data_IF_137462672422
#
_entry.id   IF_137462672422
#
_cell.length_a   1.000
_cell.length_b   1.000
_cell.length_c   1.000
_cell.angle_alpha   90.00
_cell.angle_beta   90.00
_cell.angle_gamma   90.00
#
_symmetry.space_group_name_H-M   'P 1'
#
loop_
_entity.id
_entity.type
_entity.pdbx_description
1 polymer ?
#
# COMPACT_ATOMS: atom_id res chain seq x y z
N UNK A 1 -11.37 6.41 7.32
CA UNK A 1 -10.47 6.07 5.96
C UNK A 1 -9.55 5.57 6.60
N UNK A 2 -9.00 4.38 5.30
CA UNK A 2 -8.20 3.04 4.94
C UNK A 2 -7.01 3.92 4.43
N UNK A 3 -5.87 3.58 4.99
CA UNK A 3 -4.72 3.60 3.38
C UNK A 3 -4.25 2.34 3.69
N UNK A 4 -3.91 1.81 2.29
CA UNK A 4 -4.06 0.36 2.15
C UNK A 4 -2.53 0.36 1.24
N UNK A 5 -1.41 -0.67 1.71
CA UNK A 5 -0.66 -0.95 0.76
C UNK A 5 -0.68 -2.89 1.01
N UNK A 6 -0.12 -3.28 -0.29
CA UNK A 6 -0.33 -4.41 -0.77
C UNK A 6 1.34 -5.07 -1.46
N UNK A 7 1.90 -6.30 -0.26
CA UNK A 7 2.90 -6.63 -1.25
C UNK A 7 2.45 -7.91 -2.06
N UNK A 8 2.90 -8.77 -3.53
CA UNK A 8 2.25 -9.72 -4.05
C UNK A 8 3.73 -10.75 -4.63
N UNK A 9 3.02 -11.73 -4.70
CA UNK A 9 4.15 -12.21 -5.81
C UNK A 9 3.36 -12.14 -7.23
N UNK A 10 4.06 -11.89 -8.17
CA UNK A 10 3.71 -11.01 -9.19
C UNK A 10 3.35 -12.75 -10.17
N UNK A 11 1.78 -12.51 -11.04
CA UNK A 11 1.81 -13.24 -11.77
C UNK A 11 2.50 -13.47 -13.25
N UNK A 12 2.14 -14.48 -13.98
CA UNK A 12 3.26 -14.87 -15.12
C UNK A 12 1.69 -15.74 -16.41
N UNK A 13 2.09 -15.35 -17.25
CA UNK A 13 1.15 -15.64 -18.48
C UNK A 13 0.05 -16.99 -18.26
N UNK A 14 0.74 -17.93 -17.87
CA UNK A 14 0.06 -19.14 -17.38
C UNK A 14 -0.72 -18.91 -16.07
N UNK A 15 -0.33 -17.68 -14.86
CA UNK A 15 -0.93 -17.43 -13.87
C UNK A 15 -1.04 -16.33 -13.60
N UNK A 16 -1.80 -15.50 -14.10
CA UNK A 16 -1.67 -14.04 -14.18
C UNK A 16 -2.29 -13.24 -12.75
N UNK A 17 -2.52 -13.73 -11.67
CA UNK A 17 -2.88 -13.19 -10.69
C UNK A 17 -1.66 -12.94 -10.04
N UNK A 18 -1.60 -11.50 -9.72
CA UNK A 18 -0.95 -10.67 -8.64
C UNK A 18 -1.21 -11.55 -7.42
N UNK A 19 -0.43 -12.54 -6.70
CA UNK A 19 -1.08 -13.26 -5.60
C UNK A 19 -0.40 -12.44 -4.42
N UNK A 20 -1.23 -11.86 -3.36
CA UNK A 20 -1.47 -11.25 -2.15
C UNK A 20 -0.28 -11.84 -1.23
N UNK A 21 0.63 -11.35 -0.64
CA UNK A 21 1.90 -12.00 0.27
C UNK A 21 1.32 -11.21 2.04
N UNK A 22 1.10 -9.69 1.25
CA UNK A 22 0.74 -9.06 2.45
C UNK A 22 -0.36 -8.08 2.14
N UNK A 23 -0.74 -7.65 3.24
CA UNK A 23 -1.84 -6.74 3.38
C UNK A 23 -1.36 -6.08 4.64
N UNK A 24 -1.29 -4.42 4.03
CA UNK A 24 -0.64 -3.86 5.13
C UNK A 24 -1.92 -2.55 4.89
N UNK A 25 -2.27 -2.19 6.41
CA UNK A 25 -2.98 -0.83 6.21
C UNK A 25 -3.28 -0.14 7.72
N UNK A 26 -3.84 1.47 7.83
CA UNK A 26 -3.71 1.94 8.80
C UNK A 26 -5.09 2.76 8.23
N UNK A 27 -5.04 3.29 9.55
CA UNK A 27 -6.85 4.01 9.69
C UNK A 27 -6.45 5.18 10.50
N UNK A 28 -7.20 6.26 9.50
CA UNK A 28 -7.01 7.39 10.14
C UNK A 28 -8.32 8.28 10.27
N UNK A 29 -8.83 8.89 10.91
CA UNK A 29 -10.36 9.54 11.17
C UNK A 29 -10.64 10.44 9.82
N UNK A 30 -9.55 11.09 9.27
CA UNK A 30 -9.73 12.02 8.16
C UNK A 30 -8.67 12.20 7.36
N UNK A 31 -8.22 12.51 6.12
CA UNK A 31 -6.87 12.93 5.55
C UNK A 31 -6.46 13.42 5.98
N UNK A 32 -5.02 12.93 6.47
CA UNK A 32 -4.26 13.97 6.86
C UNK A 32 -3.97 13.33 8.77
N UNK A 33 -4.87 13.11 9.41
CA UNK A 33 -5.49 12.59 10.44
C UNK A 33 -4.34 12.11 11.18
N UNK A 34 -4.26 11.36 12.79
CA UNK A 34 -3.74 10.90 13.41
C UNK A 34 -4.17 9.04 12.88
N UNK A 35 -2.72 8.19 12.69
CA UNK A 35 -3.06 6.91 12.42
C UNK A 35 -3.27 6.17 13.96
N UNK A 36 -4.41 5.59 14.14
CA UNK A 36 -5.48 5.56 15.17
C UNK A 36 -5.74 4.16 15.25
N UNK A 37 -5.37 3.10 14.04
CA UNK A 37 -5.83 1.67 14.19
C UNK A 37 -5.11 1.17 12.92
N UNK A 38 -3.94 0.11 12.85
CA UNK A 38 -3.48 -0.99 11.80
C UNK A 38 -4.23 -1.95 12.03
N UNK A 39 -3.83 -2.26 10.96
CA UNK A 39 -3.84 -3.79 9.97
C UNK A 39 -2.48 -4.65 9.42
N UNK A 40 -1.96 -5.74 9.59
CA UNK A 40 -1.23 -6.17 9.39
C UNK A 40 -1.65 -7.52 9.01
N UNK A 41 -1.48 -8.51 7.80
CA UNK A 41 -1.78 -10.17 7.83
C UNK A 41 -0.47 -10.01 6.41
N UNK A 42 0.54 -11.79 6.57
CA UNK A 42 1.37 -11.79 6.03
C UNK A 42 1.33 -12.93 5.59
N UNK A 43 0.99 -13.60 4.62
CA UNK A 43 0.39 -14.52 4.09
C UNK A 43 1.14 -15.50 3.22
N UNK A 44 1.03 -16.77 3.17
CA UNK A 44 1.67 -18.13 2.64
C UNK A 44 0.77 -18.14 1.42
N UNK A 45 1.73 -17.94 0.15
CA UNK A 45 1.55 -18.19 -1.30
C UNK A 45 1.27 -19.62 -1.31
N UNK A 46 -0.22 -19.79 -2.22
CA UNK A 46 -1.05 -20.83 -2.05
C UNK A 46 -1.30 -20.95 -3.96
N UNK A 47 -1.17 -20.36 -4.85
CA UNK A 47 -1.17 -19.84 -6.18
C UNK A 47 -0.23 -20.38 -6.77
N UNK A 48 0.90 -19.61 -6.43
CA UNK A 48 2.23 -19.74 -6.91
C UNK A 48 3.33 -20.72 -6.20
N UNK A 49 4.03 -21.47 -6.56
CA UNK A 49 4.62 -22.64 -6.03
C UNK A 49 6.38 -21.82 -6.17
N UNK A 50 6.52 -21.05 -6.42
CA UNK A 50 7.65 -20.27 -6.03
C UNK A 50 7.25 -18.45 -6.15
N UNK A 51 8.45 -18.10 -5.37
CA UNK A 51 8.47 -16.58 -5.17
C UNK A 51 9.27 -16.17 -6.47
N UNK A 52 8.45 -15.14 -7.19
CA UNK A 52 9.11 -14.39 -8.53
C UNK A 52 10.18 -13.35 -7.97
N UNK A 53 11.17 -12.60 -8.84
CA UNK A 53 12.33 -11.87 -8.42
C UNK A 53 12.26 -10.76 -7.22
N UNK A 54 10.96 -9.99 -7.63
CA UNK A 54 10.26 -8.95 -7.28
C UNK A 54 10.44 -9.64 -5.10
N UNK A 55 9.62 -10.76 -5.16
CA UNK A 55 9.19 -11.24 -3.71
C UNK A 55 9.63 -11.53 -3.01
N UNK A 56 11.39 -12.03 -3.95
CA UNK A 56 12.44 -12.90 -2.91
C UNK A 56 13.31 -11.71 -2.34
N UNK A 57 12.80 -10.14 -2.82
CA UNK A 57 13.64 -8.87 -1.77
C UNK A 57 12.69 -8.27 -0.76
N UNK A 58 11.35 -8.86 -0.31
CA UNK A 58 10.87 -8.60 0.28
C UNK A 58 11.29 -8.99 1.80
N UNK A 59 11.33 -7.70 2.81
CA UNK A 59 12.04 -8.23 3.89
C UNK A 59 11.18 -9.29 4.53
N UNK A 60 9.76 -9.58 4.62
CA UNK A 60 9.07 -10.94 5.07
C UNK A 60 8.79 -11.71 4.30
N UNK A 61 10.04 -12.45 3.23
CA UNK A 61 10.31 -13.33 2.68
C UNK A 61 10.01 -14.51 3.86
N UNK A 62 10.48 -14.51 4.78
CA UNK A 62 10.91 -16.33 5.40
C UNK A 62 9.22 -16.01 6.48
N UNK A 63 8.93 -15.15 6.67
CA UNK A 63 7.25 -15.21 7.18
C UNK A 63 6.56 -15.56 5.92
N UNK A 64 6.22 -15.08 5.24
CA UNK A 64 5.51 -15.55 4.06
C UNK A 64 5.71 -17.25 3.79
N UNK A 65 6.85 -17.78 4.20
CA UNK A 65 7.50 -18.77 3.74
C UNK A 65 6.58 -19.53 5.09
N UNK A 66 6.44 -19.34 5.94
CA UNK A 66 6.29 -20.08 7.29
C UNK A 66 4.79 -19.93 7.74
N UNK A 67 4.15 -18.72 7.35
CA UNK A 67 2.96 -18.35 7.79
C UNK A 67 1.96 -19.49 7.61
N UNK A 68 0.99 -19.05 8.69
CA UNK A 68 -0.08 -20.14 8.37
C UNK A 68 -1.51 -19.74 8.24
N UNK A 69 -1.34 -18.31 7.86
CA UNK A 69 -2.44 -17.43 7.42
C UNK A 69 -2.67 -17.39 6.08
N UNK A 70 -3.82 -17.41 4.79
CA UNK A 70 -3.73 -17.21 3.78
C UNK A 70 -4.73 -16.37 3.52
N UNK A 71 -4.84 -15.89 2.23
CA UNK A 71 -5.49 -15.04 1.73
C UNK A 71 -7.45 -15.02 1.83
N UNK A 72 -8.17 -15.72 1.74
CA UNK A 72 -9.87 -16.30 2.48
C UNK A 72 -9.35 -15.53 3.64
N UNK A 73 -8.54 -16.42 4.85
CA UNK A 73 -8.95 -15.88 6.28
C UNK A 73 -8.68 -14.35 6.36
N UNK A 74 -7.69 -13.99 6.01
CA UNK A 74 -7.12 -12.67 5.86
C UNK A 74 -7.61 -11.69 5.86
N UNK A 75 -8.63 -11.83 4.46
CA UNK A 75 -9.63 -10.87 3.38
C UNK A 75 -10.75 -11.09 4.25
N UNK A 76 -11.28 -12.01 4.82
CA UNK A 76 -12.19 -11.63 5.66
C UNK A 76 -11.72 -10.96 7.38
N UNK A 77 -10.61 -11.28 7.76
CA UNK A 77 -10.21 -10.11 8.89
C UNK A 77 -10.12 -9.05 8.68
N UNK A 78 -9.52 -7.98 7.31
CA UNK A 78 -9.59 -7.19 6.79
C UNK A 78 -10.69 -6.43 6.65
N UNK A 79 -11.45 -7.23 6.34
CA UNK A 79 -13.27 -7.04 5.88
C UNK A 79 -13.70 -6.38 7.09
N UNK A 80 -13.81 -7.38 8.17
CA UNK A 80 -14.06 -7.09 9.96
C UNK A 80 -13.29 -5.93 10.15
N UNK A 81 -12.02 -5.67 9.87
CA UNK A 81 -11.52 -4.44 10.52
C UNK A 81 -11.67 -3.43 9.84
N UNK A 82 -11.86 -3.24 8.73
CA UNK A 82 -12.48 -1.88 7.95
C UNK A 82 -13.93 -1.58 8.11
N UNK A 83 -14.35 -2.46 8.49
CA UNK A 83 -16.48 -2.28 9.08
C UNK A 83 -17.05 -1.63 7.69
N UNK A 84 -17.48 -0.45 7.99
CA UNK A 84 -18.41 0.45 7.28
C UNK A 84 -17.29 1.05 6.12
N UNK A 85 -16.08 1.23 6.49
CA UNK A 85 -14.95 2.61 6.00
C UNK A 85 -14.77 1.87 4.54
N UNK A 86 -15.39 2.77 3.26
CA UNK A 86 -15.37 2.29 1.76
C UNK A 86 -14.38 3.61 1.39
N UNK A 87 -13.99 4.16 2.18
CA UNK A 87 -12.93 5.56 1.57
C UNK A 87 -11.28 4.69 2.03
N UNK A 88 -10.48 5.03 0.95
CA UNK A 88 -9.36 4.44 0.98
C UNK A 88 -8.29 5.22 0.39
N UNK A 89 -7.18 4.73 0.25
CA UNK A 89 -6.02 5.88 0.07
C UNK A 89 -4.51 4.60 0.11
N UNK A 90 -3.76 4.93 -0.81
CA UNK A 90 -2.91 4.23 -1.36
C UNK A 90 -1.22 5.36 -1.60
N UNK A 91 -0.50 5.00 -1.79
CA UNK A 91 0.97 5.53 -2.56
C UNK A 91 0.41 5.05 -3.90
N UNK A 92 -0.06 5.82 -4.97
CA UNK A 92 -0.52 4.92 -6.45
C UNK A 92 -1.98 4.49 -6.36
N UNK A 93 -2.24 3.47 -7.53
CA UNK A 93 -3.64 3.06 -7.57
C UNK A 93 -2.82 1.37 -7.91
N UNK A 94 -3.51 0.90 -7.64
CA UNK A 94 -4.36 -0.67 -8.04
C UNK A 94 -4.00 -1.74 -6.92
N UNK A 95 -4.08 -1.05 -5.74
CA UNK A 95 -3.89 -2.22 -4.45
C UNK A 95 -5.64 -2.88 -4.48
N UNK A 96 -6.50 -2.09 -4.61
CA UNK A 96 -8.07 -2.20 -4.19
C UNK A 96 -8.37 -2.89 -5.51
N UNK A 97 -7.60 -2.81 -6.71
CA UNK A 97 -8.06 -3.98 -7.87
C UNK A 97 -7.11 -5.32 -7.44
N UNK A 98 -6.27 -5.18 -6.87
CA UNK A 98 -5.38 -6.28 -6.90
C UNK A 98 -5.92 -7.31 -5.71
N UNK A 99 -6.17 -6.45 -4.65
CA UNK A 99 -7.08 -6.93 -3.28
C UNK A 99 -8.68 -7.67 -4.17
N UNK A 100 -9.66 -6.96 -5.03
CA UNK A 100 -10.19 -7.54 -5.33
C UNK A 100 -10.03 -9.01 -6.86
N UNK A 101 -9.21 -8.67 -7.06
CA UNK A 101 -8.68 -9.66 -8.18
C UNK A 101 -8.52 -10.84 -7.55
N UNK A 102 -7.72 -10.94 -6.10
CA UNK A 102 -7.63 -11.56 -5.08
C UNK A 102 -8.86 -12.29 -4.53
N UNK A 103 -9.93 -11.52 -3.87
CA UNK A 103 -10.97 -12.15 -3.75
C UNK A 103 -11.79 -12.53 -4.72
N UNK A 104 -11.96 -12.33 -6.31
CA UNK A 104 -12.26 -12.72 -7.09
C UNK A 104 -12.14 -14.37 -7.33
N UNK A 105 -10.45 -14.52 -7.85
CA UNK A 105 -9.92 -16.14 -7.39
C UNK A 105 -10.65 -17.13 -6.56
N UNK A 106 -10.70 -16.56 -5.30
CA UNK A 106 -10.88 -17.63 -4.13
C UNK A 106 -12.68 -17.58 -4.04
N UNK A 107 -13.50 -16.51 -4.76
CA UNK A 107 -14.97 -16.51 -5.03
C UNK A 107 -15.53 -15.91 -3.66
N UNK A 108 -14.63 -14.88 -3.23
CA UNK A 108 -14.84 -14.06 -2.18
C UNK A 108 -15.58 -12.59 -2.66
N UNK A 109 -16.89 -11.82 -2.09
CA UNK A 109 -17.42 -10.92 -1.98
C UNK A 109 -15.82 -9.47 -2.31
N UNK A 110 -16.44 -8.59 -3.55
CA UNK A 110 -15.28 -7.71 -3.82
C UNK A 110 -14.97 -6.50 -2.34
N UNK A 111 -14.50 -5.78 -2.37
CA UNK A 111 -14.31 -4.74 -1.18
C UNK A 111 -14.84 -3.24 -1.83
N UNK A 112 -15.41 -3.24 -1.71
CA UNK A 112 -16.25 -1.71 -2.01
C UNK A 112 -15.47 -0.35 -1.32
N UNK A 113 -14.92 0.18 -2.33
CA UNK A 113 -14.38 1.56 -2.40
C UNK A 113 -15.51 2.53 -3.02
N UNK A 114 -15.55 3.01 -2.12
CA UNK A 114 -16.78 4.41 -2.33
C UNK A 114 -16.26 5.59 -3.28
N UNK A 115 -14.52 5.88 -2.67
CA UNK A 115 -13.80 6.78 -2.87
C UNK A 115 -12.27 6.34 -2.62
N UNK A 116 -11.18 6.41 -3.67
CA UNK A 116 -9.83 6.50 -3.50
C UNK A 116 -8.99 7.31 -3.51
N UNK A 117 -8.16 7.61 -2.73
CA UNK A 117 -7.09 8.74 -2.99
C UNK A 117 -6.15 8.39 -2.84
N UNK A 118 -5.69 8.85 -4.48
CA UNK A 118 -4.29 8.48 -4.85
C UNK A 118 -2.94 9.62 -4.53
N UNK A 119 -2.43 9.13 -3.36
CA UNK A 119 -1.70 10.32 -2.35
C UNK A 119 -0.27 10.22 -3.50
N UNK A 120 0.19 9.41 -4.18
CA UNK A 120 1.33 9.56 -5.17
C UNK A 120 1.18 10.44 -6.36
N UNK A 121 0.00 10.49 -6.70
CA UNK A 121 -0.29 11.32 -8.21
C UNK A 121 -0.92 12.90 -7.08
N UNK A 122 -1.30 13.19 -5.76
CA UNK A 122 -1.55 14.09 -5.70
C UNK A 122 -0.17 14.83 -4.74
N UNK A 123 1.17 14.09 -4.41
CA UNK A 123 2.08 14.85 -4.21
C UNK A 123 3.29 15.05 -5.74
N UNK A 124 3.09 14.34 -6.34
CA UNK A 124 3.74 14.43 -7.76
C UNK A 124 3.09 15.76 -8.39
N UNK A 125 1.46 15.83 -8.76
CA UNK A 125 0.93 17.29 -8.94
C UNK A 125 1.30 18.48 -7.90
N UNK A 126 1.47 18.19 -6.57
CA UNK A 126 1.48 19.41 -5.95
C UNK A 126 3.04 19.93 -5.94
N UNK A 127 4.08 18.54 -6.40
CA UNK A 127 5.60 18.55 -6.39
C UNK A 127 5.42 19.74 -8.41
N UNK A 128 4.46 19.83 -9.28
CA UNK A 128 4.62 20.14 -10.75
C UNK A 128 5.75 18.60 -11.28
N UNK A 129 5.67 17.73 -10.81
CA UNK A 129 5.94 16.53 -11.11
C UNK A 129 5.53 15.96 -12.82
N UNK A 130 6.59 15.78 -13.56
CA UNK A 130 5.68 14.95 -14.51
C UNK A 130 5.45 13.57 -14.44
N UNK A 131 6.09 13.16 -13.48
CA UNK A 131 6.54 11.04 -13.27
C UNK A 131 5.71 11.03 -11.57
N UNK A 132 5.28 9.92 -11.24
CA UNK A 132 5.50 9.36 -10.10
C UNK A 132 6.65 9.28 -9.65
N UNK A 133 6.31 9.91 -8.12
CA UNK A 133 7.11 9.72 -7.25
C UNK A 133 7.34 8.43 -6.34
N UNK A 134 8.36 7.66 -6.20
CA UNK A 134 8.96 6.62 -5.20
C UNK A 134 8.17 7.36 -3.97
N UNK A 135 7.48 6.67 -2.79
CA UNK A 135 7.47 6.33 -1.33
C UNK A 135 8.29 7.41 -0.81
N UNK A 136 9.39 6.25 -1.18
CA UNK A 136 10.74 6.82 -0.34
C UNK A 136 11.46 8.34 -0.84
N UNK A 137 11.70 8.29 -1.66
CA UNK A 137 12.31 9.74 -2.24
C UNK A 137 10.88 10.74 -1.84
N UNK A 138 9.99 10.87 -1.83
CA UNK A 138 8.57 11.48 -1.39
C UNK A 138 9.24 11.70 0.43
N UNK A 139 9.12 10.45 0.78
CA UNK A 139 9.31 10.82 2.48
C UNK A 139 10.85 11.26 2.60
N UNK A 140 11.82 11.13 1.95
CA UNK A 140 13.01 12.08 2.28
C UNK A 140 12.76 13.49 1.58
N UNK A 141 12.01 13.49 0.52
CA UNK A 141 11.84 15.29 0.63
C UNK A 141 11.07 15.84 2.02
N UNK A 142 9.62 15.41 2.19
CA UNK A 142 9.34 16.05 3.38
C UNK A 142 10.15 15.50 4.75
N UNK A 143 11.32 15.32 4.70
CA UNK A 143 11.96 14.74 5.91
C UNK A 143 11.71 14.19 7.11
N UNK A 144 10.94 13.30 6.26
CA UNK A 144 10.21 12.25 7.24
C UNK A 144 11.47 10.99 7.76
N UNK A 145 11.86 10.67 9.23
CA UNK A 145 12.62 9.86 8.86
C UNK A 145 12.92 8.23 8.62
N UNK A 146 13.63 7.90 7.95
CA UNK A 146 13.99 6.35 7.74
C UNK A 146 14.03 5.58 9.00
N UNK A 147 12.90 5.10 9.30
CA UNK A 147 12.84 4.52 10.39
C UNK A 147 12.10 3.24 10.58
N UNK A 148 11.71 2.55 9.06
CA UNK A 148 11.01 1.51 9.00
C UNK A 148 11.71 0.98 7.15
N UNK A 149 11.82 -0.53 7.02
CA UNK A 149 11.83 -1.16 5.91
C UNK A 149 10.88 -0.47 5.01
N UNK A 150 11.31 0.27 3.66
CA UNK A 150 10.51 0.05 2.61
C UNK A 150 10.13 -1.33 1.74
N UNK A 151 8.72 -1.84 1.58
CA UNK A 151 8.50 -2.56 0.73
C UNK A 151 7.96 -3.92 1.80
N UNK A 152 7.21 -3.15 3.09
CA UNK A 152 6.62 -3.71 3.61
C UNK A 152 5.66 -3.27 3.77
N UNK A 153 4.10 -3.90 3.36
CA UNK A 153 3.00 -3.09 3.29
C UNK A 153 2.41 -2.41 4.31
N UNK A 154 2.66 -2.63 5.77
CA UNK A 154 2.02 -1.67 7.04
C UNK A 154 2.91 -0.93 6.85
N UNK A 155 4.35 -0.81 6.62
CA UNK A 155 5.07 0.35 7.28
C UNK A 155 5.55 1.41 5.42
N UNK A 156 4.79 0.83 4.66
CA UNK A 156 4.37 1.93 3.17
C UNK A 156 3.14 2.60 3.50
N UNK A 157 2.17 1.73 3.94
CA UNK A 157 0.99 2.74 4.79
C UNK A 157 1.24 2.99 5.70
N UNK A 158 2.58 3.14 6.80
CA UNK A 158 2.35 3.94 7.37
C UNK A 158 3.11 5.73 6.93
N UNK A 159 4.14 5.27 6.33
CA UNK A 159 4.76 6.09 5.51
C UNK A 159 3.74 7.10 4.31
N UNK A 160 2.96 6.22 3.52
CA UNK A 160 1.73 6.67 3.33
C UNK A 160 0.96 8.21 3.68
N UNK A 161 0.28 7.73 5.12
CA UNK A 161 -0.62 8.27 6.57
C UNK A 161 0.39 9.65 6.51
N UNK A 162 1.72 9.19 6.55
CA UNK A 162 2.80 10.88 7.06
C UNK A 162 2.60 11.72 6.11
N UNK A 163 2.56 11.29 5.24
CA UNK A 163 2.80 12.00 4.02
C UNK A 163 1.11 12.49 3.18
N UNK A 164 -0.06 12.20 3.60
CA UNK A 164 -1.54 12.47 3.41
C UNK A 164 -1.44 13.70 4.37
N UNK A 165 -0.85 13.76 5.66
CA UNK A 165 -0.83 14.61 6.60
C UNK A 165 0.39 16.26 6.02
N UNK A 166 1.14 15.63 5.57
CA UNK A 166 2.13 16.91 4.63
C UNK A 166 1.28 17.42 3.44
N UNK A 167 0.61 16.32 2.88
CA UNK A 167 -0.47 17.06 1.50
C UNK A 167 -1.51 18.38 2.04
N UNK A 168 -1.74 17.97 3.39
CA UNK A 168 -2.98 18.47 4.04
C UNK A 168 -2.74 19.82 4.87
N UNK A 169 -1.52 19.80 4.91
CA UNK A 169 -0.65 21.32 5.29
C UNK A 169 -1.44 22.67 4.51
N UNK A 170 -2.07 23.66 4.98
CA UNK A 170 -2.36 24.82 4.23
C UNK A 170 -1.25 25.71 4.32
N UNK A 171 -0.08 25.66 4.65
CA UNK A 171 0.80 26.65 4.83
C UNK A 171 1.88 26.36 3.47
N UNK A 172 1.40 24.97 2.70
CA UNK A 172 2.65 24.53 1.64
C UNK A 172 2.47 25.50 0.23
N UNK A 173 2.87 27.43 0.16
CA UNK A 173 2.99 27.93 -0.49
C UNK A 173 4.51 27.40 -1.19
N UNK A 174 4.16 26.17 -1.68
CA UNK A 174 4.91 24.83 -2.18
C UNK A 174 5.51 26.02 -3.53
N UNK A 175 6.84 26.07 -3.99
CA UNK A 175 7.76 26.16 -4.98
C UNK A 175 8.78 25.00 -5.35
N UNK A 176 8.11 24.68 -6.17
CA UNK A 176 9.18 23.59 -7.13
C UNK A 176 10.41 24.06 -6.91
N UNK A 177 11.25 23.48 -6.02
CA UNK A 177 12.49 23.36 -6.26
C UNK A 177 12.99 21.88 -7.60
N UNK A 178 13.99 22.05 -8.24
CA UNK A 178 14.32 21.66 -9.28
C UNK A 178 14.81 20.67 -9.14
N UNK A 179 14.08 19.03 -9.80
CA UNK A 179 14.40 17.78 -9.00
C UNK A 179 16.17 17.70 -9.15
N UNK A 180 16.97 16.72 -7.97
CA UNK A 180 17.71 16.72 -7.97
C UNK A 180 18.73 16.20 -9.34
N UNK A 181 19.76 15.87 -9.51
CA UNK A 181 19.86 15.49 -10.70
C UNK A 181 20.21 14.07 -10.70
N UNK A 182 19.63 13.35 -12.26
CA UNK A 182 19.72 12.38 -11.85
C UNK A 182 21.61 11.48 -11.56
N UNK A 183 21.20 10.67 -10.47
CA UNK A 183 23.21 10.05 -10.38
C UNK A 183 22.81 8.76 -11.00
#
# INVERSE_FOLDING_TARGET
MIILDLEWNRGYDKKPLNEILQIGAVRTEKLGGPIVDTFNACLRPTVHKKFDLGAKKLPELEVFKTSRQRFPGAAEAFRAWCGDDKVFAGWGGGDVEALNENCKYWGLPPFEAEEFFDFQRAFAHALGADQQIALWRAAEYCGVPDVFDYHNALNDAMYTAVLGRWLTRSDLAWRPEPAPPKH
#
